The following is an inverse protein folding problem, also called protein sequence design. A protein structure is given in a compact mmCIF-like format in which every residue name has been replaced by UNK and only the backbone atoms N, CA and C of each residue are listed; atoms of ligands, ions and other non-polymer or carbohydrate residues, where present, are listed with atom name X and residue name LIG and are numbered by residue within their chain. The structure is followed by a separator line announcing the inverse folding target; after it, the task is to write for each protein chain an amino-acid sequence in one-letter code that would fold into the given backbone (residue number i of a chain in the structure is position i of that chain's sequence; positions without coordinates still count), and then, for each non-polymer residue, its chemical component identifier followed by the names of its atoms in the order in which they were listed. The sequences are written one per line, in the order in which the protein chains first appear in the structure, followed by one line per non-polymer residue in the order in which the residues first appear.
data_IF_443696460824
#
_entry.id   IF_443696460824
#
_cell.length_a   1.000
_cell.length_b   1.000
_cell.length_c   1.000
_cell.angle_alpha   90.00
_cell.angle_beta   90.00
_cell.angle_gamma   90.00
#
_symmetry.space_group_name_H-M   'P 1'
#
loop_
_entity.id
_entity.type
_entity.pdbx_description
1 polymer ?
#
# COMPACT_ATOMS: atom_id res chain seq x y z
N UNK A 1 -1.03 -4.78 -7.02
CA UNK A 1 -0.96 -3.25 -7.42
C UNK A 1 -0.74 -2.24 -6.36
N UNK A 2 0.41 -0.98 -6.37
CA UNK A 2 0.52 -0.06 -5.69
C UNK A 2 0.77 1.16 -6.10
N UNK A 3 0.19 2.35 -5.03
CA UNK A 3 -0.77 3.63 -5.17
C UNK A 3 0.20 4.41 -4.58
N UNK A 4 0.84 5.25 -5.32
CA UNK A 4 2.01 6.58 -4.12
C UNK A 4 1.67 7.82 -5.16
N UNK A 5 2.29 8.81 -4.37
CA UNK A 5 2.05 9.91 -4.11
C UNK A 5 0.83 11.14 -4.88
N UNK A 6 -0.46 10.46 -4.59
CA UNK A 6 -1.52 10.76 -4.49
C UNK A 6 -2.22 11.34 -2.71
N UNK A 7 -3.31 11.53 -2.75
CA UNK A 7 -4.14 11.89 -1.89
C UNK A 7 -5.48 11.29 -1.47
N UNK A 8 -5.71 11.01 -0.59
CA UNK A 8 -6.99 10.43 -0.41
C UNK A 8 -7.91 11.58 0.11
N UNK A 9 -8.95 11.74 -0.45
CA UNK A 9 -10.25 12.69 -0.70
C UNK A 9 -11.79 12.35 -0.72
N UNK A 10 -12.37 13.12 -0.14
CA UNK A 10 -13.92 12.41 -0.16
C UNK A 10 -14.17 12.83 -1.79
N UNK A 11 -15.18 11.72 -2.29
CA UNK A 11 -15.25 11.24 -3.83
C UNK A 11 -16.61 12.37 -3.56
N UNK A 12 -16.59 13.31 -4.87
CA UNK A 12 -17.47 14.40 -4.65
C UNK A 12 -19.03 13.94 -4.73
N UNK A 13 -19.36 12.71 -5.29
CA UNK A 13 -20.45 12.07 -5.98
C UNK A 13 -21.17 11.04 -4.86
N UNK A 14 -19.86 10.32 -3.87
CA UNK A 14 -20.91 9.87 -2.94
C UNK A 14 -20.37 9.82 -1.47
N UNK A 15 -20.20 9.07 -0.50
CA UNK A 15 -19.98 9.55 0.79
C UNK A 15 -18.56 8.40 0.49
N UNK A 16 -17.26 7.82 -0.60
CA UNK A 16 -16.73 7.41 -0.03
C UNK A 16 -15.57 7.73 -0.38
N UNK A 17 -14.18 7.23 0.22
CA UNK A 17 -12.74 8.12 -0.40
C UNK A 17 -12.14 7.28 -1.55
N UNK A 18 -11.64 8.21 -2.10
CA UNK A 18 -10.64 8.09 -3.56
C UNK A 18 -9.03 8.44 -3.25
N UNK A 19 -8.42 7.75 -3.42
CA UNK A 19 -7.12 8.14 -3.90
C UNK A 19 -7.06 8.56 -4.91
N UNK A 20 -6.73 10.08 -5.27
CA UNK A 20 -6.57 10.60 -6.05
C UNK A 20 -4.98 11.26 -6.51
N UNK A 21 -4.66 11.74 -8.25
CA UNK A 21 -3.61 11.90 -8.18
C UNK A 21 -2.71 11.08 -7.89
N UNK A 22 -2.57 9.89 -7.78
CA UNK A 22 -1.33 8.59 -7.99
C UNK A 22 -0.89 8.30 -8.71
N UNK A 23 0.11 7.76 -8.56
CA UNK A 23 1.01 7.11 -9.51
C UNK A 23 0.41 5.60 -9.07
N UNK A 24 0.45 4.28 -10.24
CA UNK A 24 0.28 3.50 -9.71
C UNK A 24 0.95 2.50 -10.74
N UNK A 25 1.63 1.28 -10.14
CA UNK A 25 2.24 0.32 -10.49
C UNK A 25 2.07 -1.18 -10.09
N UNK A 26 2.74 -1.97 -10.98
CA UNK A 26 2.57 -3.53 -10.78
C UNK A 26 3.72 -3.96 -10.29
N UNK A 27 4.07 -3.93 -8.91
CA UNK A 27 5.56 -5.23 -8.69
C UNK A 27 5.12 -6.50 -8.20
N UNK A 28 5.94 -7.47 -9.00
CA UNK A 28 5.97 -9.17 -8.78
C UNK A 28 6.88 -9.32 -7.54
N UNK A 29 6.31 -10.00 -6.25
CA UNK A 29 7.27 -10.33 -5.23
C UNK A 29 7.03 -11.70 -5.14
N UNK A 30 8.17 -12.43 -4.37
CA UNK A 30 7.59 -13.28 -3.80
C UNK A 30 6.83 -13.63 -2.66
N UNK A 31 5.62 -14.31 -2.35
CA UNK A 31 4.93 -14.18 -1.79
C UNK A 31 5.27 -14.68 -0.28
N UNK A 32 6.89 -14.67 0.21
CA UNK A 32 6.96 -15.12 1.46
C UNK A 32 8.28 -13.84 1.78
N UNK A 33 8.09 -13.26 0.76
CA UNK A 33 9.36 -11.67 0.79
C UNK A 33 9.38 -11.22 2.33
N UNK A 34 10.59 -10.33 2.72
CA UNK A 34 10.52 -9.48 3.89
C UNK A 34 10.38 -8.23 3.56
N UNK A 35 10.06 -7.49 4.59
CA UNK A 35 9.65 -6.22 4.28
C UNK A 35 10.79 -5.79 4.23
N UNK A 36 11.99 -5.77 4.65
CA UNK A 36 13.44 -5.28 4.02
C UNK A 36 13.49 -5.27 2.76
N UNK A 37 13.07 -6.55 1.71
CA UNK A 37 13.31 -6.55 0.55
C UNK A 37 11.86 -5.94 0.04
N UNK A 38 11.02 -6.02 0.48
CA UNK A 38 9.81 -5.48 -0.28
C UNK A 38 9.95 -3.82 -0.26
N UNK A 39 10.77 -3.61 0.41
CA UNK A 39 11.10 -1.82 0.65
C UNK A 39 11.76 -1.56 -0.45
N UNK A 40 12.96 -2.63 -0.55
CA UNK A 40 14.16 -2.15 -1.14
C UNK A 40 13.73 -2.43 -2.85
N UNK A 41 13.01 -3.29 -2.87
CA UNK A 41 12.20 -3.36 -4.33
C UNK A 41 11.47 -1.72 -4.90
N UNK A 42 10.98 -0.87 -3.75
CA UNK A 42 9.93 0.12 -4.19
C UNK A 42 10.63 0.85 -4.10
N UNK A 43 12.11 1.11 -3.40
CA UNK A 43 12.84 2.83 -3.37
C UNK A 43 12.85 3.05 -4.68
N UNK A 44 13.10 2.34 -5.91
CA UNK A 44 13.43 3.09 -6.96
C UNK A 44 11.88 3.97 -7.87
N UNK A 45 10.68 3.77 -7.22
CA UNK A 45 9.62 4.50 -7.40
C UNK A 45 9.49 5.54 -6.39
N UNK A 46 10.19 5.69 -4.76
CA UNK A 46 9.84 7.23 -4.45
C UNK A 46 11.14 7.83 -4.00
N UNK A 47 11.72 8.96 -4.38
CA UNK A 47 12.74 9.71 -3.91
C UNK A 47 12.42 10.78 -2.56
N UNK A 48 12.19 9.74 -1.12
CA UNK A 48 11.93 10.05 -0.46
C UNK A 48 13.12 10.15 0.84
N UNK A 49 13.70 11.01 0.83
CA UNK A 49 14.97 11.24 2.22
C UNK A 49 14.22 10.82 3.43
N UNK A 50 15.42 9.54 4.10
CA UNK A 50 15.45 8.82 5.25
C UNK A 50 14.71 7.97 5.09
N UNK A 51 13.81 7.54 3.93
CA UNK A 51 13.68 6.23 3.54
C UNK A 51 12.01 6.17 4.78
N UNK A 52 11.42 6.98 4.55
CA UNK A 52 10.19 7.77 5.46
C UNK A 52 8.85 6.73 4.71
N UNK A 53 9.03 6.18 4.53
CA UNK A 53 7.85 5.36 3.64
C UNK A 53 6.38 4.95 4.57
N UNK A 54 5.28 4.96 4.32
CA UNK A 54 4.68 4.33 5.49
C UNK A 54 3.53 3.32 4.16
N UNK A 55 3.56 2.43 4.75
CA UNK A 55 2.88 1.41 4.09
C UNK A 55 2.18 1.09 4.38
N UNK A 56 0.35 0.98 3.40
CA UNK A 56 -1.01 0.56 4.25
C UNK A 56 -0.97 -0.11 2.87
N UNK A 57 -2.13 -1.16 3.08
CA UNK A 57 -3.01 -2.39 2.16
C UNK A 57 -4.31 -1.36 2.95
N UNK A 58 -5.62 -1.81 1.81
CA UNK A 58 -7.03 -2.18 2.16
C UNK A 58 -7.20 -3.54 2.21
N UNK A 59 -8.34 -3.60 3.31
CA UNK A 59 -8.69 -5.08 2.81
C UNK A 59 -9.62 -5.22 1.92
N UNK A 60 -10.04 -6.51 0.91
CA UNK A 60 -10.98 -6.61 -0.21
C UNK A 60 -12.24 -5.96 0.21
N UNK A 61 -12.88 -5.93 1.33
CA UNK A 61 -14.17 -5.55 1.57
C UNK A 61 -14.03 -4.47 2.51
N UNK A 62 -13.24 -3.30 2.53
CA UNK A 62 -13.27 -2.44 3.13
C UNK A 62 -12.78 -0.78 2.61
N UNK A 63 -13.25 0.46 3.28
CA UNK A 63 -12.95 1.61 1.93
C UNK A 63 -11.64 1.93 2.80
N UNK A 64 -11.07 3.14 2.22
CA UNK A 64 -9.87 3.64 2.28
C UNK A 64 -9.54 4.79 3.61
N UNK A 65 -10.70 4.68 4.59
CA UNK A 65 -10.92 4.84 5.96
C UNK A 65 -10.10 3.86 6.94
N UNK A 66 -10.46 2.96 6.51
CA UNK A 66 -9.82 1.49 7.39
C UNK A 66 -8.42 1.03 6.63
N UNK A 67 -7.73 1.61 6.28
CA UNK A 67 -6.14 1.35 5.77
C UNK A 67 -5.54 0.97 6.93
N UNK A 68 -5.00 -0.47 6.44
CA UNK A 68 -4.02 -1.17 7.80
C UNK A 68 -2.63 -0.93 6.81
N UNK A 69 -1.82 -0.58 8.28
CA UNK A 69 -0.27 0.02 8.13
C UNK A 69 0.36 -1.17 8.36
N UNK A 70 1.38 -1.43 7.33
CA UNK A 70 2.85 -2.74 7.82
C UNK A 70 3.48 -1.80 8.22
N UNK A 71 3.84 -1.90 9.32
CA UNK A 71 4.98 -2.14 9.97
C UNK A 71 6.24 -3.16 10.26
N UNK A 72 6.18 -4.22 10.45
CA UNK A 72 6.52 -4.97 10.58
C UNK A 72 6.61 -6.55 9.49
N UNK A 73 7.76 -7.70 9.54
CA UNK A 73 7.24 -8.94 8.50
C UNK A 73 5.60 -9.73 9.03
N UNK A 74 5.28 -9.46 10.08
CA UNK A 74 3.94 -10.16 10.50
C UNK A 74 2.85 -9.60 9.61
N UNK A 75 2.83 -8.15 9.87
CA UNK A 75 1.63 -7.08 9.24
C UNK A 75 1.65 -7.81 7.67
N UNK A 76 3.16 -7.45 7.10
CA UNK A 76 3.15 -8.26 5.54
C UNK A 76 2.80 -9.18 5.58
N UNK A 77 2.94 -10.78 6.22
CA UNK A 77 2.26 -11.93 6.12
C UNK A 77 0.82 -11.53 5.92
N UNK A 78 0.66 -10.74 7.31
CA UNK A 78 -0.74 -10.79 7.38
C UNK A 78 -1.66 -10.19 6.26
N UNK A 79 -0.91 -9.33 5.18
CA UNK A 79 -1.69 -8.79 3.76
C UNK A 79 -1.56 -9.34 3.04
N UNK A 80 -0.67 -10.21 2.81
CA UNK A 80 -0.57 -11.50 1.87
C UNK A 80 -1.64 -12.57 2.29
N UNK A 81 -1.74 -13.09 2.93
CA UNK A 81 -2.67 -13.96 3.33
C UNK A 81 -4.09 -13.65 3.03
N UNK A 82 -4.59 -12.51 3.59
CA UNK A 82 -5.72 -11.63 3.08
C UNK A 82 -6.83 -11.46 1.63
N UNK A 83 -4.76 -11.07 0.77
CA UNK A 83 -5.30 -11.19 -0.80
C UNK A 83 -5.04 -12.31 -1.40
N UNK A 84 -4.57 -13.65 -0.37
CA UNK A 84 -4.98 -15.05 -1.25
C UNK A 84 -6.09 -15.59 -1.25
N UNK A 85 -7.20 -15.30 -0.71
CA UNK A 85 -8.24 -15.82 0.05
C UNK A 85 -9.89 -15.56 -1.26
#
# INVERSE_FOLDING_TARGET
MCSYDGKIQPHPHDLQLAYISCDTKILAVNRNIKLSAFISKLSPFYDTPNNAVCFKYQLPSEDLDALISITNDEDLDHMMVEYER
#
